data_IF_490770614737
#
_entry.id   IF_490770614737
#
_cell.length_a   1.000
_cell.length_b   1.000
_cell.length_c   1.000
_cell.angle_alpha   90.00
_cell.angle_beta   90.00
_cell.angle_gamma   90.00
#
_symmetry.space_group_name_H-M   'P 1'
#
loop_
_entity.id
_entity.type
_entity.pdbx_description
1 polymer ?
#
# COMPACT_ATOMS: atom_id res chain seq x y z
N UNK A 1 15.92 6.01 -1.86
CA UNK A 1 15.24 5.63 -2.88
C UNK A 1 13.48 5.57 -2.69
N UNK A 2 12.82 6.44 -3.36
CA UNK A 2 11.27 6.05 -3.55
C UNK A 2 10.82 6.76 -2.60
N UNK A 3 11.36 8.05 -1.47
CA UNK A 3 10.65 8.54 -1.10
C UNK A 3 10.46 9.65 -1.84
N UNK A 4 8.81 10.92 -1.62
CA UNK A 4 8.87 12.20 -2.47
C UNK A 4 9.59 12.89 -3.43
N UNK A 5 10.55 13.34 -2.53
CA UNK A 5 11.92 14.51 -3.26
C UNK A 5 12.60 13.08 -4.55
N UNK A 6 12.71 12.34 -3.87
CA UNK A 6 13.77 11.06 -5.25
C UNK A 6 12.67 10.74 -6.11
N UNK A 7 11.81 10.75 -6.03
CA UNK A 7 10.26 10.09 -6.95
C UNK A 7 10.47 11.64 -7.87
N UNK A 8 9.91 12.43 -7.57
CA UNK A 8 9.66 13.73 -8.21
C UNK A 8 10.83 14.78 -8.98
N UNK A 9 12.17 13.92 -8.49
CA UNK A 9 13.41 14.34 -9.08
C UNK A 9 13.70 12.88 -10.20
N UNK A 10 13.50 12.33 -10.32
CA UNK A 10 13.88 10.71 -11.05
C UNK A 10 12.46 10.88 -12.03
N UNK A 11 10.95 10.70 -11.49
CA UNK A 11 9.93 10.84 -12.74
C UNK A 11 9.77 9.18 -12.19
N UNK A 12 10.35 8.91 -10.91
CA UNK A 12 10.46 7.60 -10.31
C UNK A 12 11.26 6.42 -11.12
N UNK A 13 11.97 6.97 -12.05
CA UNK A 13 13.12 5.73 -13.00
C UNK A 13 14.19 5.64 -12.27
N UNK A 14 14.27 3.94 -12.13
CA UNK A 14 15.53 3.25 -11.97
C UNK A 14 16.17 4.03 -12.21
N UNK A 15 17.79 3.71 -11.80
CA UNK A 15 19.32 3.61 -12.64
C UNK A 15 19.55 1.91 -12.27
N UNK A 16 20.96 1.50 -12.73
CA UNK A 16 20.86 0.28 -12.79
C UNK A 16 21.24 -0.21 -11.27
N UNK A 17 22.13 0.49 -10.21
CA UNK A 17 22.66 -0.01 -9.32
C UNK A 17 21.31 0.03 -7.79
N UNK A 18 19.74 1.01 -8.03
CA UNK A 18 19.46 1.14 -7.59
C UNK A 18 17.84 -0.34 -7.79
N UNK A 19 18.47 -0.80 -9.44
CA UNK A 19 17.65 -1.79 -9.84
C UNK A 19 18.01 -3.15 -8.92
N UNK A 20 19.52 -3.17 -8.62
CA UNK A 20 20.18 -3.87 -7.96
C UNK A 20 19.84 -3.77 -6.68
N UNK A 21 19.47 -3.02 -6.10
CA UNK A 21 19.61 -2.99 -4.54
C UNK A 21 17.83 -3.31 -4.38
N UNK A 22 16.91 -2.82 -5.03
CA UNK A 22 15.51 -3.53 -5.01
C UNK A 22 15.36 -5.14 -5.20
N UNK A 23 16.61 -6.10 -5.40
CA UNK A 23 16.53 -7.50 -6.19
C UNK A 23 16.58 -8.37 -4.49
N UNK A 24 17.24 -7.55 -3.53
CA UNK A 24 17.34 -8.77 -1.94
C UNK A 24 15.87 -8.35 -1.67
N UNK A 25 15.46 -6.69 -1.19
CA UNK A 25 13.91 -7.59 -0.74
C UNK A 25 12.86 -7.76 -1.11
N UNK A 26 12.98 -7.64 -2.67
CA UNK A 26 11.61 -8.60 -3.11
C UNK A 26 12.03 -10.28 -3.00
N UNK A 27 13.82 -10.68 -3.41
CA UNK A 27 13.01 -12.29 -3.04
C UNK A 27 12.81 -12.35 -1.98
N UNK A 28 13.48 -11.41 -0.48
CA UNK A 28 12.77 -11.72 0.74
C UNK A 28 11.44 -11.74 0.67
N UNK A 29 10.67 -10.83 0.05
CA UNK A 29 9.23 -10.73 -0.12
C UNK A 29 8.52 -12.37 -1.09
N UNK A 30 8.73 -12.64 -1.79
CA UNK A 30 8.52 -13.80 -2.60
C UNK A 30 9.11 -15.00 -1.60
N UNK A 31 9.72 -15.00 -1.02
CA UNK A 31 10.18 -15.94 0.13
C UNK A 31 8.68 -16.19 0.87
N UNK A 32 8.60 -14.85 1.56
CA UNK A 32 7.71 -14.14 2.82
C UNK A 32 6.39 -14.68 2.23
N UNK A 33 5.99 -14.30 1.22
CA UNK A 33 4.64 -15.06 0.46
C UNK A 33 4.46 -16.68 0.23
N UNK A 34 5.32 -17.09 0.25
CA UNK A 34 5.64 -18.78 -0.47
C UNK A 34 5.69 -19.52 1.30
N UNK A 35 6.72 -19.04 1.92
CA UNK A 35 6.25 -19.50 3.49
C UNK A 35 5.03 -19.28 4.00
N UNK A 36 4.84 -17.78 3.84
CA UNK A 36 3.31 -17.43 4.48
C UNK A 36 2.31 -18.44 4.36
N UNK A 37 2.33 -18.86 2.81
CA UNK A 37 1.21 -19.50 2.54
C UNK A 37 1.70 -21.07 2.65
N UNK A 38 2.05 -21.68 2.91
CA UNK A 38 2.54 -23.07 3.37
C UNK A 38 2.27 -22.97 4.77
N UNK A 39 2.39 -22.24 5.91
CA UNK A 39 2.46 -22.05 6.97
C UNK A 39 0.78 -21.85 7.55
N UNK A 40 0.03 -20.91 6.43
CA UNK A 40 -1.29 -21.04 6.17
C UNK A 40 -2.19 -21.72 5.88
N UNK A 41 -1.55 -22.65 5.26
CA UNK A 41 -2.27 -23.93 4.88
C UNK A 41 -2.19 -25.03 5.44
N UNK A 42 -0.97 -24.96 6.19
CA UNK A 42 -0.55 -26.03 7.38
C UNK A 42 -1.66 -25.49 8.63
N UNK A 43 -2.38 -24.71 9.04
CA UNK A 43 -2.43 -24.11 9.96
C UNK A 43 -1.22 -23.59 11.06
N UNK A 44 -0.20 -23.73 10.77
CA UNK A 44 0.89 -23.22 11.84
C UNK A 44 1.70 -21.60 11.50
N UNK A 45 0.63 -20.54 11.16
CA UNK A 45 0.73 -19.39 10.76
C UNK A 45 0.92 -18.54 12.18
N UNK A 46 1.49 -17.61 12.63
CA UNK A 46 1.54 -16.69 13.58
C UNK A 46 0.55 -15.98 14.35
N UNK A 47 -0.68 -15.88 13.10
CA UNK A 47 -1.78 -14.83 13.44
C UNK A 47 -2.78 -16.04 14.32
N UNK A 48 -2.67 -17.34 14.36
CA UNK A 48 -3.47 -18.11 15.45
C UNK A 48 -3.50 -17.61 16.24
N UNK A 49 -1.83 -17.54 17.05
CA UNK A 49 -1.73 -16.97 18.21
C UNK A 49 -1.64 -15.45 18.70
N UNK A 50 -2.12 -14.66 17.55
CA UNK A 50 -2.51 -13.00 18.08
C UNK A 50 -3.77 -12.81 18.18
N UNK A 51 -4.27 -11.97 19.30
CA UNK A 51 -5.76 -11.59 19.35
C UNK A 51 -5.47 -10.24 19.32
N UNK A 52 -5.97 -9.29 18.12
CA UNK A 52 -5.80 -7.89 18.55
C UNK A 52 -7.21 -7.28 18.18
N UNK A 53 -7.46 -6.05 19.22
CA UNK A 53 -8.94 -5.56 19.61
C UNK A 53 -9.31 -4.70 17.81
N UNK A 54 -10.43 -5.27 17.65
CA UNK A 54 -10.85 -5.04 16.40
C UNK A 54 -11.17 -3.35 16.27
N UNK A 55 -10.99 -2.69 17.44
CA UNK A 55 -11.11 -1.01 17.66
C UNK A 55 -9.85 -0.53 16.79
N UNK A 56 -8.82 -1.27 17.29
CA UNK A 56 -7.62 -1.08 16.46
C UNK A 56 -7.27 -0.31 15.34
N UNK A 57 -8.13 -1.07 14.46
CA UNK A 57 -7.96 -1.35 13.05
C UNK A 57 -9.30 -0.07 12.36
N UNK A 58 -9.84 0.34 13.44
CA UNK A 58 -11.41 1.19 12.87
C UNK A 58 -10.35 2.43 12.68
N UNK A 59 -10.97 3.17 11.46
CA UNK A 59 -10.29 3.94 10.94
C UNK A 59 -10.83 4.93 11.58
N UNK A 60 -9.80 6.60 12.18
CA UNK A 60 -9.88 7.54 12.65
C UNK A 60 -11.39 8.23 12.18
N UNK A 61 -12.47 8.50 13.08
CA UNK A 61 -13.33 9.88 12.69
C UNK A 61 -13.56 10.21 12.67
N UNK A 62 -12.56 11.59 12.91
CA UNK A 62 -12.21 13.07 12.38
C UNK A 62 -12.75 13.51 11.20
N UNK A 63 -12.85 15.26 11.40
CA UNK A 63 -13.05 15.52 10.00
C UNK A 63 -12.34 15.47 9.24
N UNK A 64 -10.90 15.78 9.25
CA UNK A 64 -9.67 15.07 8.15
C UNK A 64 -10.49 14.06 7.01
N UNK A 65 -10.21 12.75 8.45
CA UNK A 65 -10.24 11.51 7.87
C UNK A 65 -12.09 11.27 6.73
N UNK A 66 -12.86 11.81 7.87
CA UNK A 66 -14.13 11.78 6.38
C UNK A 66 -13.88 12.70 5.20
N UNK A 67 -13.42 13.38 5.18
CA UNK A 67 -13.53 14.41 4.56
C UNK A 67 -12.72 13.74 3.17
N UNK A 68 -10.85 13.21 3.76
CA UNK A 68 -10.30 12.76 3.26
C UNK A 68 -10.93 11.08 2.00
N UNK A 69 -11.70 10.79 2.75
CA UNK A 69 -12.85 9.34 2.44
C UNK A 69 -13.78 10.10 1.36
N UNK A 70 -14.28 11.52 1.55
CA UNK A 70 -14.71 11.34 -0.10
C UNK A 70 -14.51 12.40 -0.76
N UNK A 71 -13.44 12.69 -0.65
CA UNK A 71 -12.23 12.91 -1.85
C UNK A 71 -11.68 11.99 -2.44
N UNK A 72 -11.47 10.89 -1.71
CA UNK A 72 -10.96 10.05 -2.36
C UNK A 72 -12.06 8.92 -2.98
N UNK A 73 -13.55 8.83 -2.76
CA UNK A 73 -14.54 8.53 -3.08
C UNK A 73 -14.53 9.06 -5.37
N UNK A 74 -14.23 10.12 -4.86
CA UNK A 74 -14.57 10.80 -5.76
C UNK A 74 -13.68 10.40 -7.53
N UNK A 75 -12.37 10.28 -6.46
CA UNK A 75 -11.76 9.65 -7.84
C UNK A 75 -10.58 8.07 -7.80
N UNK A 76 -11.67 7.19 -6.69
CA UNK A 76 -11.05 6.04 -7.02
C UNK A 76 -12.18 5.13 -7.35
N UNK A 77 -12.03 4.22 -8.26
CA UNK A 77 -12.92 3.10 -8.26
C UNK A 77 -13.69 2.38 -6.82
N UNK A 78 -14.91 1.95 -6.55
CA UNK A 78 -15.23 1.04 -5.35
C UNK A 78 -14.33 -0.43 -5.27
N UNK A 79 -13.66 -0.57 -6.01
CA UNK A 79 -12.51 -1.89 -6.16
C UNK A 79 -11.58 -1.08 -5.27
N UNK A 80 -10.85 0.00 -5.61
CA UNK A 80 -9.28 0.92 -5.35
C UNK A 80 -9.49 1.41 -4.10
N UNK A 81 -10.91 2.27 -3.89
CA UNK A 81 -11.53 2.73 -2.66
C UNK A 81 -11.42 1.60 -1.57
N UNK A 82 -11.75 0.20 -1.70
CA UNK A 82 -11.58 -0.28 -0.58
C UNK A 82 -10.39 -1.08 -0.52
N UNK A 83 -9.79 -1.02 -1.70
CA UNK A 83 -8.41 -1.20 -1.79
C UNK A 83 -7.75 -0.49 -0.69
N UNK A 84 -7.25 0.68 -0.66
CA UNK A 84 -6.93 2.09 0.52
C UNK A 84 -7.69 1.47 1.68
N UNK A 85 -8.83 1.14 2.10
CA UNK A 85 -9.22 1.36 3.36
C UNK A 85 -8.73 -0.06 3.82
N UNK A 86 -8.38 -1.20 2.89
CA UNK A 86 -8.02 -2.22 3.44
C UNK A 86 -6.50 -2.51 4.14
N UNK A 87 -5.93 -1.28 3.22
CA UNK A 87 -4.39 -1.40 3.10
C UNK A 87 -4.08 -0.90 4.63
N UNK A 88 -4.86 0.35 4.77
CA UNK A 88 -4.91 1.24 6.29
C UNK A 88 -5.29 -0.08 7.24
N UNK A 89 -6.34 -1.26 7.09
CA UNK A 89 -6.70 -1.86 8.31
C UNK A 89 -5.22 -3.00 8.28
N UNK A 90 -4.77 -3.10 7.24
CA UNK A 90 -3.53 -4.55 7.29
C UNK A 90 -2.60 -3.64 8.03
N UNK A 91 -1.75 -2.42 7.40
CA UNK A 91 -0.90 -1.63 8.03
C UNK A 91 -1.05 -1.58 9.88
N UNK A 92 -2.16 -1.14 10.07
CA UNK A 92 -2.60 -0.82 11.73
C UNK A 92 -2.66 -2.70 12.58
N UNK A 93 -3.23 -3.34 11.42
CA UNK A 93 -2.59 -4.90 11.95
C UNK A 93 -1.69 -5.11 12.30
N UNK A 94 -0.99 -4.89 11.31
CA UNK A 94 0.84 -4.69 11.20
C UNK A 94 1.46 -4.27 12.49
N UNK A 95 1.12 -2.94 12.25
CA UNK A 95 1.34 -2.25 13.49
C UNK A 95 1.31 -2.97 15.25
N UNK A 96 0.08 -3.23 15.40
CA UNK A 96 -0.19 -3.63 16.60
C UNK A 96 0.64 -5.22 16.52
N UNK A 97 1.05 -6.12 15.32
CA UNK A 97 1.89 -7.42 15.64
C UNK A 97 3.31 -6.96 15.49
N UNK A 98 3.95 -5.96 15.26
CA UNK A 98 5.30 -5.26 15.26
C UNK A 98 5.50 -4.56 16.20
N UNK A 99 4.38 -3.69 17.25
CA UNK A 99 4.95 -3.02 18.42
C UNK A 99 5.17 -1.81 17.78
N UNK A 100 4.30 -0.91 16.62
CA UNK A 100 4.73 0.32 16.04
C UNK A 100 3.55 1.01 16.38
N UNK A 101 4.19 2.04 16.92
CA UNK A 101 3.18 3.41 17.22
C UNK A 101 3.04 4.27 15.46
N UNK A 102 2.35 5.04 15.27
CA UNK A 102 2.12 5.90 14.27
C UNK A 102 1.19 6.58 14.29
N UNK A 103 1.08 7.72 14.01
CA UNK A 103 0.06 8.92 13.43
C UNK A 103 -1.37 8.33 12.65
N UNK A 104 -2.68 7.95 13.85
CA UNK A 104 -3.93 7.49 12.90
C UNK A 104 -4.63 8.26 11.74
N UNK A 105 -4.30 9.37 11.87
CA UNK A 105 -4.97 10.17 10.96
C UNK A 105 -4.10 10.57 9.53
N UNK A 106 -2.93 10.61 10.10
CA UNK A 106 -1.87 10.98 8.77
C UNK A 106 -1.87 9.15 7.99
N UNK A 107 -1.80 8.45 8.89
CA UNK A 107 -1.77 7.16 8.24
C UNK A 107 -2.69 6.85 6.92
N UNK A 108 -4.18 6.79 7.92
CA UNK A 108 -4.92 6.85 6.81
C UNK A 108 -5.34 7.84 5.97
N UNK A 109 -5.44 9.17 6.08
CA UNK A 109 -5.21 10.06 4.41
C UNK A 109 -4.45 9.14 3.79
N UNK A 110 -2.71 8.62 4.06
CA UNK A 110 -2.18 8.53 3.46
C UNK A 110 -2.40 7.09 2.51
N UNK A 111 -3.13 6.62 3.31
CA UNK A 111 -4.19 5.08 2.55
C UNK A 111 -5.12 5.32 1.70
N UNK A 112 -5.88 6.46 2.46
CA UNK A 112 -6.84 6.71 0.92
C UNK A 112 -6.00 7.51 0.06
N UNK A 113 -5.30 8.04 -0.30
CA UNK A 113 -4.68 9.05 -1.72
C UNK A 113 -3.48 7.97 -2.44
N UNK A 114 -3.10 6.95 -1.58
CA UNK A 114 -1.84 6.54 -2.28
C UNK A 114 -2.32 6.22 -3.79
N UNK A 115 -3.22 5.67 -3.82
CA UNK A 115 -3.81 5.38 -5.35
C UNK A 115 -4.33 6.33 -6.02
N UNK A 116 -4.58 7.47 -5.91
CA UNK A 116 -5.55 8.54 -6.86
C UNK A 116 -4.72 8.76 -7.86
N UNK A 117 -3.39 8.71 -8.13
CA UNK A 117 -2.80 8.72 -9.31
C UNK A 117 -2.88 7.29 -10.56
N UNK A 118 -3.03 6.55 -9.98
CA UNK A 118 -3.07 4.74 -10.68
C UNK A 118 -3.92 5.36 -12.04
N UNK A 119 -5.34 5.53 -11.51
CA UNK A 119 -6.52 5.44 -12.93
C UNK A 119 -6.08 6.51 -14.42
N UNK A 120 -5.14 7.29 -14.30
CA UNK A 120 -4.81 8.34 -14.67
C UNK A 120 -3.25 8.36 -15.35
N UNK A 121 -2.47 7.10 -15.86
CA UNK A 121 -1.33 7.12 -16.34
C UNK A 121 -0.80 8.23 -16.86
N UNK A 122 0.30 8.91 -16.76
CA UNK A 122 0.54 9.67 -17.31
C UNK A 122 2.44 9.33 -18.16
N UNK A 123 2.87 9.78 -19.44
CA UNK A 123 4.10 8.80 -20.24
C UNK A 123 4.89 9.90 -18.91
N UNK A 124 5.70 8.79 -18.52
CA UNK A 124 7.47 8.76 -17.78
C UNK A 124 6.84 9.60 -16.61
N UNK A 125 5.97 9.66 -15.60
CA UNK A 125 5.61 10.47 -14.63
C UNK A 125 5.14 9.54 -13.84
N UNK A 126 5.89 8.94 -12.70
CA UNK A 126 4.96 7.97 -12.08
C UNK A 126 4.09 8.24 -11.36
N UNK A 127 2.86 7.39 -11.05
CA UNK A 127 1.65 7.64 -10.19
C UNK A 127 1.75 7.96 -9.12
N UNK A 128 2.57 7.80 -7.76
CA UNK A 128 2.54 8.16 -6.97
C UNK A 128 2.98 10.02 -6.62
N UNK A 129 3.86 10.28 -7.86
CA UNK A 129 3.51 11.68 -7.49
C UNK A 129 2.57 12.50 -7.39
N UNK A 130 1.93 12.13 -8.92
CA UNK A 130 0.18 12.46 -8.76
C UNK A 130 -0.71 11.95 -7.45
N UNK A 131 -0.84 11.01 -7.09
CA UNK A 131 -0.54 10.64 -6.01
C UNK A 131 -0.65 11.80 -4.68
N UNK A 132 0.04 11.78 -4.48
CA UNK A 132 1.20 12.95 -3.60
C UNK A 132 1.02 14.33 -4.07
N UNK A 133 0.53 14.69 -4.94
CA UNK A 133 0.44 15.79 -5.72
C UNK A 133 -1.68 16.26 -5.01
N UNK A 134 -2.18 15.12 -5.38
CA UNK A 134 -3.90 15.13 -4.63
C UNK A 134 -3.66 15.19 -3.17
N UNK A 135 -3.17 14.10 -2.73
CA UNK A 135 -3.31 14.31 -1.25
C UNK A 135 -2.37 15.75 -1.01
N UNK A 136 -1.44 16.31 -1.13
CA UNK A 136 -0.79 17.81 -0.67
C UNK A 136 -1.48 19.06 -0.59
N UNK A 137 -2.36 18.78 -1.76
CA UNK A 137 -3.45 19.90 -2.29
C UNK A 137 -4.94 19.60 -1.50
N UNK A 138 -4.98 18.74 -1.20
CA UNK A 138 -6.41 18.44 -0.13
C UNK A 138 -5.83 18.86 1.14
N UNK A 139 -4.46 18.44 1.61
CA UNK A 139 -3.98 18.82 3.14
C UNK A 139 -3.91 20.51 2.86
N UNK A 140 -3.07 20.64 2.35
CA UNK A 140 -2.85 22.75 2.18
C UNK A 140 -4.29 23.20 2.62
N UNK A 141 -5.66 22.41 1.89
CA UNK A 141 -6.41 22.81 1.98
C UNK A 141 -7.63 22.79 3.58
N UNK A 142 -7.09 21.62 3.94
CA UNK A 142 -7.03 21.37 5.83
C UNK A 142 -5.93 22.30 6.30
N UNK A 143 -5.28 23.22 5.53
CA UNK A 143 -4.52 23.86 6.79
C UNK A 143 -3.63 22.99 7.36
N UNK A 144 -2.75 21.44 6.86
CA UNK A 144 -2.08 20.63 7.39
C UNK A 144 -0.62 21.09 7.26
N UNK A 145 0.10 21.21 8.63
CA UNK A 145 1.32 21.58 8.17
C UNK A 145 2.00 20.89 7.60
N UNK A 146 3.47 21.39 6.74
CA UNK A 146 4.23 20.99 5.68
C UNK A 146 4.90 19.98 6.66
N UNK A 147 5.40 19.33 7.29
CA UNK A 147 6.09 18.59 8.42
C UNK A 147 4.99 17.21 8.18
N UNK A 148 3.74 17.51 8.25
CA UNK A 148 2.70 16.01 8.26
C UNK A 148 2.44 15.91 6.91
N UNK A 149 2.13 16.91 5.80
CA UNK A 149 2.22 16.67 4.48
C UNK A 149 3.43 15.65 3.80
N UNK A 150 5.12 16.08 4.57
CA UNK A 150 6.00 15.25 4.10
C UNK A 150 5.57 13.71 4.78
N UNK A 151 5.29 13.75 5.60
CA UNK A 151 4.84 12.48 6.23
C UNK A 151 4.29 11.88 5.32
N UNK A 152 2.81 12.01 5.29
CA UNK A 152 1.44 11.44 3.93
C UNK A 152 2.30 11.45 2.60
N UNK A 153 2.89 12.24 1.56
CA UNK A 153 3.29 12.54 0.50
C UNK A 153 4.38 11.43 0.58
N UNK A 154 5.29 11.24 1.56
CA UNK A 154 6.65 9.76 1.68
C UNK A 154 6.03 8.82 1.74
N UNK A 155 5.22 8.56 2.87
CA UNK A 155 4.18 7.35 2.74
C UNK A 155 3.44 6.91 1.54
N UNK A 156 2.65 7.69 0.43
CA UNK A 156 2.30 7.61 -0.38
C UNK A 156 3.32 7.23 -1.38
N UNK A 157 4.55 8.11 -1.72
CA UNK A 157 5.99 7.82 -2.97
C UNK A 157 6.43 6.58 -2.31
N UNK A 158 6.62 6.35 -1.33
CA UNK A 158 6.93 4.75 -0.79
C UNK A 158 6.40 3.63 -1.07
N UNK A 159 5.20 3.62 -0.95
CA UNK A 159 4.38 2.29 -0.38
C UNK A 159 4.96 1.29 -1.43
N UNK A 160 4.74 1.76 -2.61
CA UNK A 160 5.09 -0.03 -3.43
C UNK A 160 6.68 0.21 -3.86
N UNK A 161 7.23 0.37 -2.96
CA UNK A 161 8.98 0.27 -3.10
C UNK A 161 9.40 -0.90 -2.10
N UNK A 162 10.22 -1.92 -2.75
CA UNK A 162 10.44 -3.28 -2.31
C UNK A 162 10.98 -2.83 -0.92
N UNK A 163 10.83 -3.22 0.24
CA UNK A 163 11.65 -3.20 1.55
C UNK A 163 11.62 -1.68 2.19
N UNK A 164 10.54 -1.04 2.24
CA UNK A 164 10.80 0.24 3.25
C UNK A 164 10.97 -0.35 4.65
N UNK A 165 11.72 0.51 5.34
CA UNK A 165 12.53 0.04 6.30
C UNK A 165 11.72 1.33 7.23
N UNK A 166 11.36 0.82 8.61
CA UNK A 166 11.06 1.97 9.76
C UNK A 166 11.55 3.24 9.65
N UNK A 167 13.06 3.70 9.16
CA UNK A 167 13.38 4.89 8.97
C UNK A 167 13.12 5.49 8.60
N UNK A 168 12.21 5.35 7.60
CA UNK A 168 11.70 5.92 6.17
C UNK A 168 10.16 6.91 7.14
N UNK A 169 10.10 6.13 8.30
CA UNK A 169 8.31 6.71 9.08
C UNK A 169 8.18 5.50 8.92
N UNK A 170 6.82 5.67 10.45
CA UNK A 170 6.35 4.60 11.05
C UNK A 170 4.90 4.37 9.75
N UNK A 171 4.48 5.55 8.69
CA UNK A 171 3.23 5.45 8.02
C UNK A 171 3.88 4.92 6.73
N UNK A 172 5.00 5.06 6.31
CA UNK A 172 5.38 4.36 4.96
C UNK A 172 5.94 3.39 5.01
N UNK A 173 6.38 2.46 6.44
CA UNK A 173 6.51 1.08 6.73
C UNK A 173 5.09 0.14 6.26
N UNK A 174 4.33 1.06 7.40
CA UNK A 174 2.99 0.55 7.30
C UNK A 174 2.11 0.56 5.86
N UNK A 175 2.29 1.42 5.32
CA UNK A 175 1.52 1.68 4.11
C UNK A 175 2.06 0.44 3.02
N UNK A 176 3.49 0.53 2.88
CA UNK A 176 4.01 -0.61 1.95
C UNK A 176 3.59 -1.73 2.58
N UNK A 177 3.57 -2.06 3.73
CA UNK A 177 3.40 -3.38 4.55
C UNK A 177 1.64 -3.68 4.50
N UNK A 178 0.95 -2.93 4.46
CA UNK A 178 -0.59 -3.20 4.38
C UNK A 178 -1.38 -3.53 3.04
N UNK A 179 -0.57 -2.29 1.78
CA UNK A 179 -0.49 -2.52 0.45
C UNK A 179 -0.12 -4.00 -0.13
N UNK A 180 1.06 -4.38 0.54
CA UNK A 180 1.69 -5.76 0.45
C UNK A 180 0.94 -6.45 0.81
N UNK A 181 0.19 -6.84 2.05
CA UNK A 181 -0.77 -7.65 2.04
C UNK A 181 -2.06 -7.77 1.22
N UNK A 182 -2.66 -6.70 1.07
CA UNK A 182 -3.90 -6.50 0.10
C UNK A 182 -3.70 -7.07 -1.04
N UNK A 183 -2.70 -7.13 -1.89
CA UNK A 183 -2.19 -7.29 -3.15
C UNK A 183 -1.26 -8.46 -3.42
N UNK A 184 -0.52 -8.86 -2.60
CA UNK A 184 0.21 -9.78 -2.85
C UNK A 184 0.01 -11.06 -1.58
N UNK A 185 -0.56 -10.86 -0.60
CA UNK A 185 -0.80 -11.88 0.94
C UNK A 185 0.50 -11.87 1.44
N UNK A 186 1.83 -10.87 1.42
CA UNK A 186 2.76 -10.70 1.59
C UNK A 186 2.36 -10.84 3.44
N UNK A 187 3.06 -11.47 4.36
CA UNK A 187 2.48 -11.68 5.96
C UNK A 187 1.24 -11.47 6.28
N UNK A 188 0.35 -12.30 5.21
CA UNK A 188 -1.38 -12.25 5.80
C UNK A 188 -1.24 -13.34 6.54
N UNK A 189 -0.16 -14.36 6.66
CA UNK A 189 -0.25 -15.32 8.18
C UNK A 189 -0.22 -14.59 9.44
N UNK A 190 0.51 -13.49 9.31
CA UNK A 190 0.64 -12.71 10.72
C UNK A 190 -0.54 -12.27 11.32
N UNK A 191 -1.56 -11.76 10.55
CA UNK A 191 -2.99 -10.96 11.00
C UNK A 191 -3.63 -12.29 11.48
N UNK A 192 -4.84 -12.58 12.43
CA UNK A 192 -5.69 -13.10 13.27
C UNK A 192 -6.83 -14.11 11.83
N UNK A 193 -6.93 -15.03 11.42
CA UNK A 193 -8.03 -15.21 11.02
C UNK A 193 -9.37 -14.58 10.60
N UNK A 194 -9.85 -14.45 12.33
CA UNK A 194 -11.18 -13.43 12.85
C UNK A 194 -10.67 -12.44 11.62
N UNK A 195 -9.67 -11.71 11.86
CA UNK A 195 -9.41 -9.78 11.29
C UNK A 195 -9.41 -9.84 10.35
N UNK A 196 -8.84 -10.76 9.29
CA UNK A 196 -8.52 -11.31 7.53
C UNK A 196 -10.04 -11.09 7.53
N UNK A 197 -11.32 -12.05 7.91
CA UNK A 197 -12.10 -12.29 7.19
C UNK A 197 -13.14 -11.08 7.72
N UNK A 198 -13.21 -10.23 8.97
CA UNK A 198 -14.08 -8.75 9.12
C UNK A 198 -13.67 -7.87 8.54
N UNK A 199 -12.09 -8.13 8.16
CA UNK A 199 -11.72 -6.72 6.89
C UNK A 199 -12.30 -6.99 5.47
N UNK A 200 -12.33 -7.93 5.01
CA UNK A 200 -13.00 -8.21 3.40
C UNK A 200 -14.03 -7.89 3.69
N UNK A 201 -14.97 -8.67 4.58
CA UNK A 201 -16.44 -8.55 4.67
C UNK A 201 -16.83 -6.63 4.92
N UNK A 202 -15.86 -6.22 5.27
CA UNK A 202 -16.25 -4.82 5.68
C UNK A 202 -15.91 -4.30 4.31
N UNK A 203 -14.90 -4.66 3.95
CA UNK A 203 -14.43 -3.64 2.67
C UNK A 203 -14.72 -5.15 1.59
N UNK A 204 -15.76 -5.16 0.60
CA UNK A 204 -15.01 -6.33 -0.29
C UNK A 204 -14.57 -5.95 -1.72
N UNK A 205 -14.07 -6.92 -2.13
CA UNK A 205 -12.94 -6.67 -3.01
C UNK A 205 -13.43 -6.40 -4.38
N UNK A 206 -14.54 -6.74 -4.86
CA UNK A 206 -14.96 -6.17 -5.80
C UNK A 206 -14.18 -6.28 -7.45
N UNK A 207 -13.78 -7.26 -7.18
CA UNK A 207 -13.06 -7.70 -8.63
C UNK A 207 -11.58 -7.00 -8.80
N UNK A 208 -11.02 -6.34 -7.76
CA UNK A 208 -9.71 -5.92 -7.48
C UNK A 208 -8.75 -6.34 -8.16
N UNK A 209 -8.71 -7.39 -8.09
CA UNK A 209 -7.24 -8.51 -8.76
C UNK A 209 -7.02 -7.90 -9.76
N UNK A 210 -8.66 -8.09 -10.51
CA UNK A 210 -8.21 -7.78 -12.23
C UNK A 210 -8.11 -6.48 -12.57
N UNK A 211 -8.94 -5.74 -12.05
CA UNK A 211 -8.40 -3.54 -12.21
C UNK A 211 -7.36 -3.15 -11.63
N UNK A 212 -6.66 -3.91 -10.77
CA UNK A 212 -5.41 -3.31 -10.11
C UNK A 212 -4.04 -3.78 -11.23
N UNK A 213 -4.60 -5.37 -11.47
CA UNK A 213 -3.71 -5.58 -12.68
C UNK A 213 -3.25 -5.23 -13.74
N UNK A 214 -4.62 -4.51 -14.46
CA UNK A 214 -4.78 -3.74 -15.43
C UNK A 214 -4.26 -2.19 -15.06
N UNK A 215 -4.33 -1.73 -13.97
CA UNK A 215 -4.24 -0.05 -14.09
C UNK A 215 -2.71 -0.40 -14.12
N UNK A 216 -1.89 -1.30 -12.71
CA UNK A 216 -0.76 -1.48 -12.68
C UNK A 216 0.44 -1.91 -14.22
N UNK A 217 -0.37 -2.27 -14.36
CA UNK A 217 0.33 -2.82 -16.14
C UNK A 217 0.51 -1.71 -17.09
N UNK A 218 -0.50 -0.84 -17.04
CA UNK A 218 -0.69 0.61 -18.07
C UNK A 218 0.25 1.66 -17.32
N UNK A 219 0.40 1.91 -15.90
CA UNK A 219 1.13 2.69 -15.30
C UNK A 219 3.05 2.00 -15.52
N UNK A 220 3.43 0.68 -15.24
CA UNK A 220 4.47 0.04 -16.00
C UNK A 220 4.99 0.18 -17.55
N UNK A 221 3.99 0.74 -17.97
CA UNK A 221 4.01 0.94 -19.86
C UNK A 221 4.34 2.40 -20.14
N UNK A 222 3.84 3.45 -19.03
CA UNK A 222 3.69 4.54 -19.58
C UNK A 222 5.29 4.99 -18.98
N UNK A 223 5.69 4.36 -17.75
CA UNK A 223 6.89 4.76 -16.74
C UNK A 223 8.31 3.46 -16.94
N UNK A 224 8.51 3.14 -18.18
CA UNK A 224 9.90 2.66 -18.61
C UNK A 224 10.85 2.65 -17.76
N UNK A 225 11.28 1.31 -16.89
CA UNK A 225 12.14 1.49 -16.24
C UNK A 225 11.90 2.14 -14.69
N UNK A 226 11.05 2.30 -14.68
CA UNK A 226 10.11 2.96 -13.56
C UNK A 226 9.58 1.95 -12.52
N UNK A 227 9.72 2.21 -11.48
CA UNK A 227 9.28 0.98 -10.00
C UNK A 227 8.27 0.11 -10.46
N UNK A 228 7.33 0.89 -10.85
CA UNK A 228 5.87 -0.16 -11.99
C UNK A 228 6.29 -1.19 -12.62
N UNK A 229 7.26 -0.37 -13.90
CA UNK A 229 7.66 -1.40 -14.56
C UNK A 229 8.43 -2.43 -14.21
N UNK A 230 9.64 -1.97 -13.01
CA UNK A 230 10.35 -3.13 -12.46
C UNK A 230 9.55 -4.14 -11.73
N UNK A 231 8.62 -3.79 -10.97
CA UNK A 231 7.38 -4.84 -10.20
C UNK A 231 7.10 -5.70 -10.98
N UNK A 232 6.50 -5.32 -12.37
CA UNK A 232 5.62 -5.80 -13.24
C UNK A 232 6.63 -6.91 -13.89
N UNK A 233 7.89 -6.45 -13.68
CA UNK A 233 8.79 -7.34 -14.78
C UNK A 233 9.48 -8.62 -13.72
N UNK A 234 9.55 -8.40 -12.43
CA UNK A 234 10.50 -9.37 -11.50
C UNK A 234 9.20 -9.48 -10.49
N UNK A 235 7.71 -9.57 -10.08
CA UNK A 235 7.63 -9.97 -8.88
C UNK A 235 5.61 -9.67 -9.29
N UNK A 236 5.58 -8.62 -10.04
CA UNK A 236 3.77 -8.34 -10.00
C UNK A 236 3.26 -8.59 -11.17
N UNK A 237 3.71 -10.28 -11.59
CA UNK A 237 2.90 -10.56 -12.66
C UNK A 237 1.15 -11.15 -12.43
N UNK A 238 0.31 -11.09 -13.49
CA UNK A 238 -1.04 -11.50 -13.30
C UNK A 238 -1.08 -12.25 -12.51
N UNK A 239 -0.28 -13.65 -12.70
CA UNK A 239 -0.28 -14.53 -12.00
C UNK A 239 -0.43 -14.25 -10.25
N UNK A 240 0.69 -13.73 -9.87
CA UNK A 240 0.91 -13.46 -8.25
C UNK A 240 -0.14 -12.56 -7.78
N UNK A 241 -0.82 -11.56 -8.48
CA UNK A 241 -1.97 -10.50 -7.65
C UNK A 241 -3.38 -11.68 -8.06
N UNK A 242 -3.63 -12.58 -8.97
CA UNK A 242 -4.59 -13.58 -9.08
C UNK A 242 -4.12 -14.73 -7.62
N UNK A 243 -3.30 -15.21 -8.31
CA UNK A 243 -2.71 -15.75 -6.66
C UNK A 243 -3.26 -15.18 -4.97
N UNK A 244 -2.80 -14.11 -4.60
CA UNK A 244 -3.25 -13.32 -3.47
C UNK A 244 -4.18 -14.12 -2.50
N UNK A 245 -4.22 -14.71 -1.27
CA UNK A 245 -5.24 -15.45 -0.53
C UNK A 245 -6.31 -15.17 -0.11
N UNK A 246 -6.56 -13.89 -0.99
CA UNK A 246 -8.46 -12.95 -0.42
C UNK A 246 -9.03 -13.30 -1.45
N UNK A 247 -10.35 -13.77 -1.78
CA UNK A 247 -11.20 -13.73 -2.62
C UNK A 247 -12.30 -12.94 -2.57
N UNK A 248 -12.50 -12.46 -4.20
CA UNK A 248 -13.24 -11.46 -4.26
C UNK A 248 -12.53 -10.97 -5.06
#
# INVERSE_FOLDING_TARGET
MGTIEWTERTGGVLNRAEQLALARPLLRGHRGIIGGRIAMALRLHAGRRTSLDPSSLTPPDTALARDAETAARELLSPAVLNHSRRSYAWGAALAAVDGVSFDRELFYVASLFHDTGIPSPVPEVDFTIRSAAVARAFLDAHQVGPEYQRTVTNAIALHHTPGVALDHGPEAFLLSAGAAVDVFGLRSGQVPDAVRAAVVRQYPRLGFKREFAALFRAEARQVPRGRAWYLHRFAVSDVAIRLAPFRG
#
